data_IF_359982026415
#
_entry.id   IF_359982026415
#
_cell.length_a   1.000
_cell.length_b   1.000
_cell.length_c   1.000
_cell.angle_alpha   90.00
_cell.angle_beta   90.00
_cell.angle_gamma   90.00
#
_symmetry.space_group_name_H-M   'P 1'
#
loop_
_entity.id
_entity.type
_entity.pdbx_description
1 polymer ?
#
# COMPACT_ATOMS: atom_id res chain seq x y z
N UNK A 1 -53.83 23.64 25.26
CA UNK A 1 -54.70 23.25 23.44
C UNK A 1 -53.23 23.57 22.66
N UNK A 2 -52.25 22.70 22.35
CA UNK A 2 -52.62 21.19 22.14
C UNK A 2 -51.62 20.14 22.36
N UNK A 3 -50.95 19.67 23.71
CA UNK A 3 -49.74 18.42 23.83
C UNK A 3 -50.19 17.52 22.58
N UNK A 4 -49.21 16.96 21.78
CA UNK A 4 -49.31 15.61 21.24
C UNK A 4 -47.74 14.83 21.65
N UNK A 5 -48.20 13.84 22.72
CA UNK A 5 -47.36 13.06 22.15
C UNK A 5 -47.34 11.69 21.20
N UNK A 6 -46.50 10.75 21.37
CA UNK A 6 -45.79 9.90 20.68
C UNK A 6 -44.73 9.15 20.99
N UNK A 7 -44.47 8.43 21.85
CA UNK A 7 -43.37 7.48 22.13
C UNK A 7 -44.22 6.13 21.86
N UNK A 8 -43.01 5.54 20.34
CA UNK A 8 -43.38 4.79 20.17
C UNK A 8 -42.38 3.67 20.07
N UNK A 9 -42.21 3.22 21.25
CA UNK A 9 -41.19 2.18 20.97
C UNK A 9 -41.26 1.30 20.28
N UNK A 10 -40.37 0.41 19.60
CA UNK A 10 -40.64 -0.98 18.58
C UNK A 10 -38.72 -1.60 18.61
N UNK A 11 -38.95 -2.35 19.43
CA UNK A 11 -37.68 -3.11 19.60
C UNK A 11 -37.87 -4.27 19.14
N UNK A 12 -36.83 -4.87 18.58
CA UNK A 12 -36.26 -6.50 17.81
C UNK A 12 -36.19 -5.85 16.27
N UNK A 13 -35.32 -6.48 16.32
CA UNK A 13 -34.78 -7.12 15.17
C UNK A 13 -33.26 -7.30 15.43
N UNK A 14 -33.16 -8.60 16.29
CA UNK A 14 -31.37 -8.41 16.11
C UNK A 14 -30.80 -9.15 14.44
N UNK A 15 -29.92 -8.51 14.64
CA UNK A 15 -28.52 -9.08 13.70
C UNK A 15 -27.87 -9.63 14.58
N UNK A 16 -27.70 -10.67 15.33
CA UNK A 16 -27.88 -12.23 14.22
C UNK A 16 -26.41 -12.50 14.02
N UNK A 17 -25.61 -13.15 14.40
CA UNK A 17 -24.83 -13.41 14.05
C UNK A 17 -23.62 -12.67 14.05
N UNK A 18 -22.67 -12.81 15.08
CA UNK A 18 -21.03 -12.19 15.43
C UNK A 18 -20.70 -13.61 14.94
N UNK A 19 -20.93 -13.92 13.25
CA UNK A 19 -20.02 -14.40 12.57
C UNK A 19 -18.52 -14.27 12.54
N UNK A 20 -17.32 -14.82 13.62
CA UNK A 20 -16.08 -14.22 13.63
C UNK A 20 -15.69 -13.80 12.08
N UNK A 21 -15.22 -13.02 11.66
CA UNK A 21 -14.56 -12.03 10.14
C UNK A 21 -14.01 -13.60 9.85
N UNK A 22 -14.72 -14.06 8.80
CA UNK A 22 -13.90 -14.96 8.02
C UNK A 22 -13.23 -14.44 6.67
N UNK A 23 -11.76 -14.40 7.55
CA UNK A 23 -10.95 -13.92 7.07
C UNK A 23 -10.68 -14.20 5.64
N UNK A 24 -11.05 -13.32 4.30
CA UNK A 24 -11.33 -13.63 2.99
C UNK A 24 -9.81 -14.46 2.82
N UNK A 25 -9.05 -15.54 2.00
CA UNK A 25 -8.13 -15.85 1.90
C UNK A 25 -8.11 -15.36 0.73
N UNK A 26 -7.18 -14.20 0.45
CA UNK A 26 -6.94 -14.27 -0.91
C UNK A 26 -5.84 -14.97 -1.68
N UNK A 27 -6.32 -15.72 -2.50
CA UNK A 27 -5.48 -16.31 -3.11
C UNK A 27 -4.30 -15.70 -4.28
N UNK A 28 -3.38 -16.55 -4.65
CA UNK A 28 -2.67 -15.74 -5.60
C UNK A 28 -3.20 -15.00 -6.30
N UNK A 29 -3.72 -15.75 -7.75
CA UNK A 29 -4.74 -14.73 -8.93
C UNK A 29 -5.31 -13.83 -8.21
N UNK A 30 -6.30 -13.63 -7.16
CA UNK A 30 -6.70 -12.84 -6.88
C UNK A 30 -6.21 -11.70 -5.97
N UNK A 31 -4.95 -12.18 -5.70
CA UNK A 31 -3.63 -11.22 -5.55
C UNK A 31 -3.15 -10.13 -6.44
N UNK A 32 -3.13 -10.38 -7.51
CA UNK A 32 -2.54 -10.43 -8.75
C UNK A 32 -3.55 -9.67 -9.41
N UNK A 33 -4.56 -9.80 -9.46
CA UNK A 33 -5.85 -8.97 -10.02
C UNK A 33 -6.12 -7.62 -9.44
N UNK A 34 -6.69 -7.88 -8.19
CA UNK A 34 -6.42 -7.02 -7.35
C UNK A 34 -4.92 -5.64 -7.33
N UNK A 35 -3.79 -6.10 -7.43
CA UNK A 35 -2.52 -5.02 -7.44
C UNK A 35 -2.76 -4.46 -9.29
N UNK A 36 -3.24 -5.17 -10.32
CA UNK A 36 -3.63 -4.72 -11.60
C UNK A 36 -4.66 -3.75 -11.58
N UNK A 37 -6.25 -4.08 -10.94
CA UNK A 37 -6.62 -2.89 -10.56
C UNK A 37 -6.66 -1.77 -10.08
N UNK A 38 -5.77 -2.08 -8.76
CA UNK A 38 -5.03 -0.73 -8.33
C UNK A 38 -3.96 0.07 -9.19
N UNK A 39 -3.17 -0.99 -9.94
CA UNK A 39 -2.47 0.01 -10.90
C UNK A 39 -2.81 0.53 -11.70
N UNK A 40 -4.24 -0.12 -12.55
CA UNK A 40 -4.78 0.64 -14.07
C UNK A 40 -5.81 2.01 -12.92
N UNK A 41 -6.35 2.04 -12.01
CA UNK A 41 -6.85 3.07 -11.08
C UNK A 41 -5.44 4.55 -11.04
N UNK A 42 -4.56 3.93 -10.31
CA UNK A 42 -3.38 5.06 -10.17
C UNK A 42 -2.83 5.38 -11.47
N UNK A 43 -2.86 4.52 -12.45
CA UNK A 43 -2.12 5.14 -13.61
C UNK A 43 -2.89 5.55 -14.09
N UNK A 44 -4.46 5.78 -14.41
CA UNK A 44 -5.38 6.64 -15.14
C UNK A 44 -4.99 8.00 -15.15
N UNK A 45 -4.92 8.25 -16.45
CA UNK A 45 -4.77 10.10 -16.53
C UNK A 45 -5.60 11.43 -15.80
N UNK A 46 -6.70 10.57 -15.38
CA UNK A 46 -7.63 11.57 -14.72
C UNK A 46 -6.88 11.54 -13.15
N UNK A 47 -6.66 10.58 -12.56
CA UNK A 47 -5.70 10.58 -11.46
C UNK A 47 -4.27 10.77 -11.29
N UNK A 48 -3.78 10.98 -12.36
CA UNK A 48 -2.00 11.39 -12.42
C UNK A 48 -2.47 13.08 -12.42
N UNK A 49 -3.22 13.67 -13.40
CA UNK A 49 -3.52 15.15 -13.13
C UNK A 49 -3.75 15.60 -12.33
N UNK A 50 -4.91 14.97 -11.07
CA UNK A 50 -5.08 15.39 -9.96
C UNK A 50 -4.07 14.93 -9.12
N UNK A 51 -3.07 14.03 -8.84
CA UNK A 51 -2.25 13.82 -7.92
C UNK A 51 -0.66 14.68 -8.67
N UNK A 52 -0.46 15.57 -9.57
CA UNK A 52 0.27 16.73 -10.41
C UNK A 52 -0.36 17.57 -9.25
N UNK A 53 -1.30 18.28 -8.98
CA UNK A 53 -1.61 19.09 -8.19
C UNK A 53 -1.75 19.33 -6.72
N UNK A 54 -2.02 18.14 -6.28
CA UNK A 54 -2.26 17.83 -4.92
C UNK A 54 -0.64 17.64 -4.19
N UNK A 55 -0.08 18.76 -3.70
CA UNK A 55 1.19 18.54 -3.08
C UNK A 55 1.36 18.45 -2.01
N UNK A 56 0.13 18.34 -1.00
CA UNK A 56 -0.31 17.81 0.38
C UNK A 56 0.08 16.53 0.52
N UNK A 57 0.89 15.89 1.61
CA UNK A 57 0.79 14.55 1.84
C UNK A 57 -0.39 14.11 1.93
N UNK A 58 -1.23 14.95 2.44
CA UNK A 58 -2.95 14.36 3.18
C UNK A 58 -3.83 14.56 1.94
N UNK A 59 -3.46 15.00 0.87
CA UNK A 59 -4.47 15.41 -0.26
C UNK A 59 -3.93 13.98 -0.95
N UNK A 60 -2.84 13.99 -1.21
CA UNK A 60 -2.23 12.75 -2.01
C UNK A 60 -2.66 11.20 -1.73
N UNK A 61 -2.62 11.23 -0.08
CA UNK A 61 -3.28 9.87 0.38
C UNK A 61 -4.65 9.69 0.16
N UNK A 62 -5.80 10.83 0.61
CA UNK A 62 -6.87 10.89 0.21
C UNK A 62 -7.04 10.22 -1.51
N UNK A 63 -6.17 11.02 -2.15
CA UNK A 63 -6.80 10.64 -3.48
C UNK A 63 -6.32 8.64 -3.62
N UNK A 64 -5.32 8.11 -3.01
CA UNK A 64 -5.27 7.02 -3.51
C UNK A 64 -6.10 6.09 -2.39
N UNK A 65 -6.85 6.68 -1.25
CA UNK A 65 -7.81 6.16 -0.49
C UNK A 65 -9.38 5.93 -1.77
N UNK A 66 -9.56 7.17 -2.47
CA UNK A 66 -10.53 7.01 -3.36
C UNK A 66 -10.29 5.69 -4.01
N UNK A 67 -9.22 5.87 -4.76
CA UNK A 67 -9.33 4.25 -5.75
C UNK A 67 -9.25 2.91 -4.74
N UNK A 68 -8.62 2.97 -3.73
CA UNK A 68 -8.76 1.86 -2.87
C UNK A 68 -10.46 1.55 -2.77
N UNK A 69 -11.31 2.58 -2.38
CA UNK A 69 -12.14 2.64 -2.08
C UNK A 69 -13.54 1.78 -3.21
N UNK A 70 -13.01 1.68 -4.36
CA UNK A 70 -13.65 1.45 -5.16
C UNK A 70 -12.87 -0.44 -5.65
N UNK A 71 -11.65 -0.35 -5.23
CA UNK A 71 -11.57 -1.50 -5.73
C UNK A 71 -11.31 -2.49 -4.69
N UNK A 72 -11.10 -2.10 -3.56
CA UNK A 72 -11.04 -3.05 -2.60
C UNK A 72 -12.39 -3.94 -1.67
N UNK A 73 -13.21 -3.48 -1.91
CA UNK A 73 -14.80 -3.78 -1.47
C UNK A 73 -14.86 -5.27 -2.10
N UNK A 74 -14.35 -5.22 -4.00
CA UNK A 74 -14.68 -6.28 -5.16
C UNK A 74 -13.84 -7.35 -4.17
N UNK A 75 -12.71 -7.16 -3.29
CA UNK A 75 -12.03 -8.21 -3.21
C UNK A 75 -12.36 -8.84 -1.69
N UNK A 76 -13.75 -8.09 -1.24
CA UNK A 76 -13.73 -8.56 0.19
C UNK A 76 -13.19 -7.73 1.55
N UNK A 77 -12.58 -6.50 1.12
CA UNK A 77 -11.50 -6.07 2.33
C UNK A 77 -12.64 -4.74 2.17
N UNK A 78 -12.56 -4.18 3.63
CA UNK A 78 -13.15 -3.07 3.75
C UNK A 78 -12.55 -1.34 2.79
N UNK A 79 -13.12 -1.05 2.23
CA UNK A 79 -12.87 0.42 1.33
C UNK A 79 -12.02 1.50 2.07
N UNK A 80 -12.24 1.32 3.56
CA UNK A 80 -11.32 1.99 4.50
C UNK A 80 -9.18 1.94 4.44
N UNK A 81 -8.76 2.77 5.27
CA UNK A 81 -7.63 2.71 5.53
C UNK A 81 -7.02 1.20 6.06
N UNK A 82 -7.78 0.53 7.19
CA UNK A 82 -7.97 -0.57 7.60
C UNK A 82 -8.07 -1.47 6.77
N UNK A 83 -8.74 -1.67 6.16
CA UNK A 83 -9.17 -2.24 4.73
C UNK A 83 -7.96 -2.94 3.64
N UNK A 84 -7.03 -1.57 3.85
CA UNK A 84 -6.06 -1.51 3.30
C UNK A 84 -4.84 -2.44 3.74
N UNK A 85 -4.55 -1.99 5.13
CA UNK A 85 -3.90 -3.00 5.86
C UNK A 85 -4.16 -4.17 5.59
N UNK A 86 -5.25 -4.69 5.98
CA UNK A 86 -5.69 -6.09 5.78
C UNK A 86 -5.33 -6.48 4.50
N UNK A 87 -4.99 -5.81 3.66
CA UNK A 87 -5.13 -6.48 2.34
C UNK A 87 -2.83 -6.82 2.46
N UNK A 88 -2.30 -5.65 2.60
CA UNK A 88 -1.38 -5.11 3.24
C UNK A 88 -0.61 -7.33 3.68
N UNK A 89 -1.46 -7.42 4.87
CA UNK A 89 -1.21 -8.51 5.83
C UNK A 89 -1.60 -10.06 5.02
N UNK A 90 -2.63 -9.86 3.83
CA UNK A 90 -3.00 -10.85 3.19
C UNK A 90 -2.04 -10.98 1.72
N UNK A 91 -1.21 -9.92 1.46
CA UNK A 91 -0.16 -10.23 0.57
C UNK A 91 0.82 -11.03 1.10
N UNK A 92 1.07 -10.87 1.97
CA UNK A 92 2.86 -11.57 2.81
C UNK A 92 3.19 -12.57 1.96
N UNK A 93 1.83 -13.29 2.28
CA UNK A 93 2.63 -14.89 1.62
C UNK A 93 2.97 -14.97 0.24
N UNK A 94 2.52 -14.08 -0.86
CA UNK A 94 2.91 -13.71 -1.83
C UNK A 94 3.75 -13.18 -2.15
N UNK A 95 4.91 -12.48 -1.36
CA UNK A 95 5.66 -11.54 -1.88
C UNK A 95 7.51 -12.02 -2.50
N UNK A 96 6.97 -13.52 -2.51
CA UNK A 96 8.21 -13.87 -3.19
C UNK A 96 8.07 -14.15 -4.72
N UNK A 97 6.35 -13.74 -5.44
CA UNK A 97 5.94 -13.69 -6.32
C UNK A 97 6.47 -12.99 -7.38
N UNK A 98 7.06 -13.09 -8.30
CA UNK A 98 7.80 -11.80 -9.55
C UNK A 98 6.73 -10.98 -9.43
N UNK A 99 5.88 -11.14 -10.10
CA UNK A 99 4.26 -10.89 -10.37
C UNK A 99 4.11 -9.85 -9.40
N UNK A 100 3.57 -10.13 -8.12
CA UNK A 100 3.72 -9.36 -7.09
C UNK A 100 4.19 -8.06 -7.01
N UNK A 101 5.67 -8.24 -7.00
CA UNK A 101 6.68 -7.97 -6.38
C UNK A 101 6.93 -6.63 -7.69
N UNK A 102 6.72 -6.83 -8.98
CA UNK A 102 6.81 -5.83 -10.29
C UNK A 102 5.17 -5.03 -10.03
N UNK A 103 3.91 -5.59 -9.47
CA UNK A 103 3.27 -4.98 -9.95
C UNK A 103 2.90 -3.97 -8.31
N UNK A 104 3.47 -3.90 -7.29
CA UNK A 104 3.71 -3.25 -6.22
C UNK A 104 4.67 -2.14 -6.67
N UNK A 105 5.67 -2.77 -7.18
CA UNK A 105 6.84 -1.50 -7.65
C UNK A 105 6.05 -0.64 -9.00
N UNK A 106 5.28 -1.20 -9.49
CA UNK A 106 4.54 -0.29 -10.76
C UNK A 106 3.77 0.76 -10.34
N UNK A 107 3.02 0.09 -8.79
CA UNK A 107 2.05 1.18 -8.21
C UNK A 107 2.81 2.28 -7.33
N UNK A 108 3.96 1.83 -7.28
CA UNK A 108 4.64 2.66 -6.47
C UNK A 108 5.54 3.86 -6.91
N UNK A 109 5.77 3.74 -7.70
CA UNK A 109 6.32 4.70 -9.74
C UNK A 109 5.20 5.30 -10.03
N UNK A 110 4.03 4.80 -9.90
CA UNK A 110 3.02 5.56 -9.91
C UNK A 110 2.58 6.65 -8.92
N UNK A 111 3.30 6.39 -8.37
CA UNK A 111 2.14 7.32 -6.91
C UNK A 111 3.36 8.48 -6.52
N UNK A 112 4.70 8.18 -6.83
CA UNK A 112 5.82 8.93 -6.88
C UNK A 112 6.12 10.45 -7.70
N UNK A 113 5.67 11.33 -7.44
CA UNK A 113 6.00 12.74 -8.17
C UNK A 113 7.53 12.54 -8.90
N UNK A 114 7.50 12.91 -10.11
CA UNK A 114 8.71 13.16 -10.61
C UNK A 114 9.53 13.86 -9.99
N UNK A 115 11.07 13.69 -10.07
CA UNK A 115 11.46 14.96 -8.86
C UNK A 115 11.44 16.24 -9.63
N UNK A 116 11.48 16.67 -10.58
CA UNK A 116 11.57 17.68 -11.05
C UNK A 116 10.07 18.61 -10.94
N UNK A 117 9.00 18.20 -10.55
CA UNK A 117 7.84 18.85 -10.11
C UNK A 117 8.25 20.23 -8.70
N UNK A 118 9.60 19.69 -8.15
CA UNK A 118 9.79 20.60 -7.36
C UNK A 118 11.25 21.31 -8.09
N UNK A 119 10.96 22.56 -8.71
CA UNK A 119 11.53 23.19 -9.25
C UNK A 119 12.24 23.70 -7.81
N UNK A 120 13.75 23.22 -7.64
CA UNK A 120 14.41 24.20 -6.61
C UNK A 120 15.08 25.54 -6.98
N UNK A 121 14.30 26.53 -5.89
CA UNK A 121 14.62 27.62 -6.69
C UNK A 121 15.96 27.98 -6.24
N UNK A 122 16.63 27.88 -7.32
CA UNK A 122 18.18 28.48 -7.64
C UNK A 122 19.02 29.01 -6.50
N UNK A 123 19.03 28.01 -4.87
CA UNK A 123 20.09 28.96 -4.52
C UNK A 123 20.84 27.38 -4.57
N UNK A 124 22.24 27.46 -4.85
CA UNK A 124 23.15 26.68 -5.41
C UNK A 124 24.31 26.22 -3.73
N UNK A 125 24.03 25.38 -3.18
CA UNK A 125 24.90 24.67 -2.45
C UNK A 125 26.55 23.95 -2.99
N UNK A 126 27.41 24.86 -3.46
CA UNK A 126 28.66 24.47 -3.56
C UNK A 126 29.63 23.80 -2.97
N UNK A 127 29.54 22.70 -2.83
CA UNK A 127 30.92 21.76 -2.25
C UNK A 127 30.25 20.38 -1.60
N UNK A 128 31.35 19.61 -1.87
CA UNK A 128 31.62 18.44 -1.16
C UNK A 128 31.05 17.16 -0.75
N UNK A 129 31.63 16.02 -1.37
CA UNK A 129 31.82 14.66 -0.55
C UNK A 129 30.69 13.94 -0.71
N UNK A 130 30.95 12.84 -2.12
CA UNK A 130 30.54 11.56 -1.96
C UNK A 130 30.36 10.73 -0.99
N UNK A 131 29.21 11.07 -0.32
CA UNK A 131 28.67 9.59 0.48
C UNK A 131 27.07 9.57 -0.26
N UNK A 132 26.61 9.68 -1.22
CA UNK A 132 25.27 10.61 -1.72
C UNK A 132 24.60 9.15 -2.30
N UNK A 133 24.59 7.48 -0.90
CA UNK A 133 23.56 6.73 -0.96
C UNK A 133 22.81 6.41 0.26
N UNK A 134 22.25 7.34 0.54
CA UNK A 134 21.53 7.30 1.89
C UNK A 134 20.50 8.40 1.86
N UNK A 135 20.02 9.18 1.01
CA UNK A 135 19.02 10.27 0.80
C UNK A 135 18.19 10.24 -0.07
N UNK A 136 18.12 9.03 -0.77
CA UNK A 136 16.89 9.37 -1.81
C UNK A 136 15.84 7.94 -1.15
N UNK A 137 15.74 7.86 -0.22
CA UNK A 137 14.76 6.87 0.60
C UNK A 137 13.91 7.78 1.83
N UNK A 138 14.49 9.19 2.43
CA UNK A 138 13.70 9.79 3.52
C UNK A 138 12.74 11.03 2.93
N UNK A 139 12.43 10.94 1.68
CA UNK A 139 11.42 11.95 0.96
C UNK A 139 10.63 11.00 0.33
N UNK A 140 10.93 9.73 0.21
CA UNK A 140 10.21 8.52 0.01
C UNK A 140 8.99 8.06 1.06
N UNK A 141 9.33 9.06 2.39
CA UNK A 141 8.46 8.56 3.20
C UNK A 141 7.35 9.17 3.92
N UNK A 142 7.11 10.22 3.21
CA UNK A 142 6.42 11.91 4.09
C UNK A 142 5.09 11.54 3.55
N UNK A 143 4.16 10.67 2.32
CA UNK A 143 3.13 11.16 1.79
C UNK A 143 2.18 10.38 1.63
N UNK A 144 2.01 8.99 1.94
CA UNK A 144 1.42 7.79 1.99
C UNK A 144 2.03 6.76 3.03
N UNK A 145 1.92 7.18 4.13
CA UNK A 145 1.86 6.46 5.85
C UNK A 145 3.60 6.06 5.06
N UNK A 146 4.19 6.58 6.17
CA UNK A 146 5.54 6.08 6.47
C UNK A 146 6.09 4.71 6.62
N UNK A 147 4.97 3.73 6.91
CA UNK A 147 4.98 2.17 7.56
C UNK A 147 4.96 1.38 6.33
N UNK A 148 3.77 1.63 5.38
CA UNK A 148 3.51 0.22 4.25
C UNK A 148 4.33 0.25 3.23
N UNK A 149 5.01 1.54 2.49
CA UNK A 149 6.02 0.72 1.93
C UNK A 149 7.29 0.19 2.33
N UNK A 150 7.62 0.97 3.44
CA UNK A 150 9.25 0.53 4.22
C UNK A 150 8.61 -0.66 4.89
N UNK A 151 7.45 -1.14 5.19
CA UNK A 151 7.41 -2.71 5.55
C UNK A 151 6.86 -3.35 4.70
N UNK A 152 6.51 -3.27 3.61
CA UNK A 152 6.33 -4.48 2.50
C UNK A 152 7.37 -4.43 1.64
N UNK A 153 9.04 -3.44 1.50
CA UNK A 153 9.71 -3.36 0.77
C UNK A 153 10.74 -3.73 1.66
N UNK A 154 10.52 -3.56 2.86
CA UNK A 154 11.25 -4.01 4.28
C UNK A 154 11.11 -5.62 4.31
N UNK A 155 9.84 -6.16 4.12
CA UNK A 155 9.59 -7.36 4.36
C UNK A 155 9.97 -8.39 3.33
N UNK A 156 9.91 -7.87 1.90
CA UNK A 156 10.65 -8.30 0.67
C UNK A 156 12.38 -8.66 0.77
N UNK A 157 13.11 -7.38 1.06
CA UNK A 157 14.32 -7.32 1.43
C UNK A 157 14.72 -8.12 2.35
N UNK A 158 13.93 -8.27 3.68
CA UNK A 158 14.33 -9.41 5.03
C UNK A 158 13.85 -10.92 4.49
N UNK A 159 13.10 -11.16 3.44
CA UNK A 159 13.10 -12.27 2.94
C UNK A 159 14.01 -12.56 2.26
N UNK A 160 14.00 -11.74 1.24
CA UNK A 160 15.18 -11.87 -0.06
C UNK A 160 16.71 -11.94 0.74
N UNK A 161 17.16 -11.73 2.27
CA UNK A 161 18.13 -11.67 2.57
C UNK A 161 18.48 -12.91 3.24
N UNK A 162 17.06 -13.37 4.20
CA UNK A 162 16.92 -14.64 4.35
C UNK A 162 16.86 -15.99 3.50
N UNK A 163 16.53 -15.89 2.02
CA UNK A 163 16.41 -16.85 1.17
C UNK A 163 18.31 -16.65 0.63
N UNK A 164 18.55 -15.95 0.60
CA UNK A 164 20.23 -15.67 0.16
C UNK A 164 21.09 -16.40 1.09
N UNK A 165 20.62 -15.88 2.84
CA UNK A 165 21.03 -16.82 3.58
C UNK A 165 21.12 -18.34 3.40
N UNK A 166 20.42 -19.01 3.36
CA UNK A 166 19.49 -19.97 2.98
C UNK A 166 20.67 -20.74 2.28
N UNK A 167 20.49 -20.46 0.99
CA UNK A 167 21.24 -20.90 -0.29
C UNK A 167 22.71 -20.53 0.09
N UNK A 168 23.53 -19.75 0.66
CA UNK A 168 24.47 -19.85 1.87
C UNK A 168 25.48 -21.52 2.41
N UNK A 169 24.19 -21.28 3.08
CA UNK A 169 24.46 -22.14 4.27
C UNK A 169 24.23 -23.71 3.44
N UNK A 170 23.44 -24.22 2.65
CA UNK A 170 23.32 -25.41 2.01
C UNK A 170 24.55 -25.77 0.98
N UNK A 171 25.49 -24.40 0.51
CA UNK A 171 26.45 -24.54 -0.13
C UNK A 171 27.29 -25.25 0.33
N UNK A 172 27.61 -24.92 1.98
CA UNK A 172 28.77 -25.30 2.78
C UNK A 172 28.83 -26.31 3.11
N UNK A 173 27.43 -27.26 3.37
CA UNK A 173 26.87 -28.90 3.75
C UNK A 173 27.24 -29.62 2.58
N UNK A 174 27.19 -29.38 1.26
CA UNK A 174 27.75 -30.09 0.20
C UNK A 174 29.12 -30.20 -0.05
N UNK A 175 29.99 -29.27 0.56
CA UNK A 175 31.33 -29.24 0.53
C UNK A 175 32.34 -30.05 1.47
N UNK A 176 31.82 -30.28 2.15
CA UNK A 176 32.45 -31.39 3.49
C UNK A 176 32.18 -33.33 3.12
N UNK A 177 31.28 -33.48 2.72
CA UNK A 177 31.21 -34.90 1.40
C UNK A 177 32.01 -34.99 0.54
#
# INVERSE_FOLDING_TARGET
ELLKPALGSAAMASHGSSAAPRRVGLTLNRAKALLQELLAGVSSPRFQKKLAIVTSAWGRRELVLNVQREVLPCYGFDGSEHGFEEVALALQPFLSDPTIVELSEAIARKLTLPPNACEPSAEAPTGGDAAARSVHSELFVACCAPDFETRLLGLAEARASEHAARQAAAKEEGAAS
#
